data_IF_944714858879
#
_entry.id   IF_944714858879
#
_cell.length_a   1.000
_cell.length_b   1.000
_cell.length_c   1.000
_cell.angle_alpha   90.00
_cell.angle_beta   90.00
_cell.angle_gamma   90.00
#
_symmetry.space_group_name_H-M   'P 1'
#
loop_
_entity.id
_entity.type
_entity.pdbx_description
1 polymer ?
#
# COMPACT_ATOMS: atom_id res chain seq x y z
N UNK A 1 -37.50 -23.51 -18.58
CA UNK A 1 -36.90 -24.68 -18.46
C UNK A 1 -36.77 -25.51 -19.29
N UNK A 2 -35.05 -25.52 -19.64
CA UNK A 2 -34.57 -26.27 -20.86
C UNK A 2 -33.76 -27.44 -20.75
N UNK A 3 -34.01 -28.73 -20.68
CA UNK A 3 -33.17 -29.99 -20.79
C UNK A 3 -32.06 -30.06 -20.79
N UNK A 4 -30.33 -30.28 -20.17
CA UNK A 4 -29.45 -30.64 -20.27
C UNK A 4 -29.57 -31.80 -20.63
N UNK A 5 -29.37 -32.87 -21.52
CA UNK A 5 -28.92 -33.92 -21.90
C UNK A 5 -27.30 -33.94 -22.00
N UNK A 6 -26.65 -35.12 -21.10
CA UNK A 6 -25.35 -35.30 -21.46
C UNK A 6 -24.40 -36.09 -22.86
N UNK A 7 -23.14 -35.30 -22.74
CA UNK A 7 -22.85 -36.61 -23.23
C UNK A 7 -21.07 -36.40 -23.13
N UNK A 8 -20.62 -37.50 -22.49
CA UNK A 8 -18.79 -37.73 -22.55
C UNK A 8 -18.72 -38.55 -23.41
N UNK A 9 -17.61 -38.47 -24.41
CA UNK A 9 -17.26 -39.29 -25.42
C UNK A 9 -15.85 -38.75 -25.41
N UNK A 10 -14.68 -39.77 -25.49
CA UNK A 10 -13.34 -39.49 -25.44
C UNK A 10 -12.54 -40.16 -27.02
N UNK A 11 -11.46 -39.82 -26.56
CA UNK A 11 -10.01 -40.45 -27.49
C UNK A 11 -10.08 -40.03 -28.75
N UNK A 12 -8.29 -39.68 -29.02
CA UNK A 12 -7.68 -40.60 -29.82
C UNK A 12 -7.09 -40.06 -30.83
N UNK A 13 -5.86 -39.93 -30.74
CA UNK A 13 -4.97 -40.29 -32.20
C UNK A 13 -4.32 -39.48 -32.86
N UNK A 14 -3.12 -39.49 -32.72
CA UNK A 14 -1.56 -39.67 -34.01
C UNK A 14 -1.72 -38.07 -34.38
N UNK A 15 0.21 -38.24 -34.28
CA UNK A 15 0.81 -36.92 -34.56
C UNK A 15 1.28 -37.35 -36.47
N UNK A 16 1.41 -36.40 -37.09
CA UNK A 16 2.97 -36.25 -38.04
C UNK A 16 4.07 -35.72 -38.15
N UNK A 17 4.94 -35.80 -38.12
CA UNK A 17 6.30 -35.45 -38.08
C UNK A 17 6.75 -35.72 -39.93
N UNK A 18 7.33 -34.48 -40.19
CA UNK A 18 8.47 -34.32 -41.17
C UNK A 18 8.74 -32.97 -41.84
N UNK A 19 10.21 -33.01 -42.14
CA UNK A 19 10.78 -31.59 -42.13
C UNK A 19 11.20 -30.86 -43.38
N UNK A 20 10.96 -29.08 -43.33
CA UNK A 20 11.67 -28.33 -44.00
C UNK A 20 12.50 -27.19 -43.73
N UNK A 21 13.82 -27.88 -44.44
CA UNK A 21 14.79 -27.02 -44.08
C UNK A 21 14.85 -26.42 -45.32
N UNK A 22 14.98 -24.79 -44.83
CA UNK A 22 15.26 -23.60 -46.23
C UNK A 22 15.00 -22.34 -45.11
N UNK A 23 16.09 -21.89 -45.31
CA UNK A 23 16.41 -20.08 -45.22
C UNK A 23 16.77 -19.77 -44.12
N UNK A 24 18.25 -19.74 -43.66
CA UNK A 24 18.50 -18.75 -42.75
C UNK A 24 18.23 -17.44 -43.07
N UNK A 25 17.48 -16.33 -42.50
CA UNK A 25 17.62 -15.24 -42.35
C UNK A 25 16.87 -14.82 -41.10
N UNK A 26 17.17 -15.31 -40.18
CA UNK A 26 16.71 -14.51 -39.14
C UNK A 26 17.12 -13.43 -38.88
N UNK A 27 16.52 -11.89 -39.45
CA UNK A 27 16.15 -11.04 -38.36
C UNK A 27 15.93 -10.91 -37.34
N UNK A 28 16.89 -10.90 -36.32
CA UNK A 28 17.03 -10.94 -35.03
C UNK A 28 16.33 -9.72 -34.47
N UNK A 29 14.92 -10.26 -34.64
CA UNK A 29 14.57 -8.44 -34.14
C UNK A 29 15.02 -8.82 -32.82
N UNK A 30 15.66 -7.21 -32.26
CA UNK A 30 16.26 -6.49 -31.52
C UNK A 30 15.11 -6.95 -30.22
N UNK A 31 15.03 -7.68 -29.06
CA UNK A 31 14.25 -7.50 -28.19
C UNK A 31 14.13 -5.81 -27.99
N UNK A 32 13.08 -5.59 -27.82
CA UNK A 32 12.89 -4.22 -26.96
C UNK A 32 13.78 -4.09 -25.64
N UNK A 33 14.22 -3.22 -25.00
CA UNK A 33 15.08 -3.29 -23.59
C UNK A 33 13.56 -2.90 -22.81
N UNK A 34 13.13 -3.90 -22.73
CA UNK A 34 12.13 -3.76 -21.10
C UNK A 34 12.62 -2.58 -20.29
N UNK A 35 13.24 -1.50 -21.00
CA UNK A 35 13.48 -0.41 -19.37
C UNK A 35 12.68 -0.83 -18.05
N UNK A 36 13.68 -1.21 -17.01
CA UNK A 36 12.75 -1.39 -15.67
C UNK A 36 11.72 -0.41 -14.96
N UNK A 37 10.66 -0.59 -15.07
CA UNK A 37 9.89 0.08 -14.57
C UNK A 37 9.99 0.21 -13.11
N UNK A 38 10.70 1.20 -12.62
CA UNK A 38 10.74 1.35 -11.02
C UNK A 38 9.59 1.93 -10.89
N UNK A 39 8.47 1.03 -9.79
CA UNK A 39 7.64 1.59 -8.76
C UNK A 39 7.92 1.91 -7.79
N UNK A 40 7.25 3.19 -7.53
CA UNK A 40 8.35 3.54 -6.17
C UNK A 40 7.34 3.05 -4.83
N UNK A 41 8.20 2.62 -3.69
CA UNK A 41 7.06 1.62 -2.93
C UNK A 41 6.18 2.78 -2.21
N UNK A 42 5.24 2.49 -1.44
CA UNK A 42 3.80 3.49 -1.27
C UNK A 42 4.57 4.18 0.14
N UNK A 43 4.86 5.28 0.17
CA UNK A 43 5.26 5.80 1.55
C UNK A 43 3.96 5.86 1.86
N UNK A 44 4.62 4.90 3.53
CA UNK A 44 3.31 4.87 4.71
C UNK A 44 3.06 6.40 5.07
N UNK A 45 1.91 7.26 5.20
CA UNK A 45 1.81 8.42 6.15
C UNK A 45 1.70 7.25 7.81
N UNK A 46 3.38 7.74 8.33
CA UNK A 46 3.47 7.30 9.47
C UNK A 46 4.34 8.40 9.96
N UNK A 47 3.99 8.54 11.28
CA UNK A 47 4.56 9.59 12.27
C UNK A 47 5.00 9.18 13.56
N UNK A 48 5.28 10.66 14.39
CA UNK A 48 5.75 10.25 15.62
C UNK A 48 5.31 11.08 16.43
N UNK A 49 4.65 10.95 17.95
CA UNK A 49 3.71 11.72 18.68
C UNK A 49 5.28 12.78 19.50
N UNK A 50 5.35 14.07 19.29
CA UNK A 50 6.42 14.78 19.97
C UNK A 50 5.96 15.01 21.21
N UNK A 51 4.54 15.56 21.30
CA UNK A 51 4.03 16.08 22.34
C UNK A 51 2.43 16.07 22.75
N UNK A 52 2.05 15.54 23.41
CA UNK A 52 0.93 15.34 24.76
C UNK A 52 0.53 16.58 25.53
N UNK A 53 -0.93 16.87 25.25
CA UNK A 53 -1.20 17.71 26.45
C UNK A 53 -2.66 16.98 26.58
N UNK A 54 -2.68 15.90 27.37
CA UNK A 54 -4.23 15.74 27.85
C UNK A 54 -5.57 16.34 28.17
N UNK A 55 -4.47 17.48 29.26
CA UNK A 55 -5.84 18.63 29.78
C UNK A 55 -6.55 19.04 28.82
N UNK A 56 -5.66 19.75 27.67
CA UNK A 56 -6.51 20.00 26.47
C UNK A 56 -6.88 18.97 25.02
N UNK A 57 -6.85 17.62 25.30
CA UNK A 57 -7.13 16.64 24.57
C UNK A 57 -6.57 16.69 23.24
N UNK A 58 -5.36 17.03 23.18
CA UNK A 58 -4.42 17.38 21.65
C UNK A 58 -2.80 16.48 21.86
N UNK A 59 -2.59 16.43 20.71
CA UNK A 59 -0.90 15.50 20.45
C UNK A 59 -0.33 16.44 18.94
N UNK A 60 0.70 16.78 19.42
CA UNK A 60 1.62 17.49 18.17
C UNK A 60 2.41 16.09 18.07
N UNK A 61 2.23 15.81 15.86
CA UNK A 61 2.46 14.80 15.65
C UNK A 61 3.75 15.41 14.51
N UNK A 62 4.95 14.36 14.57
CA UNK A 62 6.01 14.86 13.81
C UNK A 62 6.20 13.15 12.82
N UNK A 63 6.09 13.84 10.89
CA UNK A 63 5.68 13.07 10.14
C UNK A 63 7.29 12.81 9.47
N UNK A 64 8.42 13.87 10.30
CA UNK A 64 9.38 13.97 9.44
C UNK A 64 9.19 14.18 7.34
N UNK A 65 10.02 13.70 6.89
CA UNK A 65 9.87 13.59 5.46
C UNK A 65 8.80 13.39 4.79
N UNK A 66 7.76 12.43 5.63
CA UNK A 66 6.95 11.52 5.23
C UNK A 66 5.43 13.00 5.10
N UNK A 67 4.87 12.11 4.36
CA UNK A 67 3.45 13.24 3.88
C UNK A 67 2.77 13.14 4.95
N UNK A 68 2.05 14.36 5.06
CA UNK A 68 1.28 14.99 6.19
C UNK A 68 -0.27 14.48 6.19
N UNK A 69 -0.75 14.25 6.69
CA UNK A 69 -2.24 14.09 6.73
C UNK A 69 -3.31 14.92 6.71
N UNK A 70 -4.43 14.98 5.87
CA UNK A 70 -5.13 16.18 5.65
C UNK A 70 -5.93 16.58 7.09
N UNK A 71 -6.54 17.50 7.31
CA UNK A 71 -7.57 18.07 8.53
C UNK A 71 -8.83 16.50 8.48
N UNK A 72 -9.11 16.12 9.39
CA UNK A 72 -10.07 15.59 9.54
C UNK A 72 -9.61 13.96 9.47
N UNK A 73 -8.46 13.23 8.91
CA UNK A 73 -8.14 11.91 9.04
C UNK A 73 -7.55 11.44 9.96
N UNK A 74 -8.22 10.39 10.71
CA UNK A 74 -8.00 9.75 11.75
C UNK A 74 -6.66 8.49 11.57
N UNK A 75 -6.19 8.66 13.02
CA UNK A 75 -4.82 7.94 12.59
C UNK A 75 -5.09 7.13 13.97
N UNK A 76 -4.41 5.56 13.61
CA UNK A 76 -4.27 5.27 14.88
C UNK A 76 -2.88 5.08 15.44
N UNK A 77 -3.05 4.90 16.90
CA UNK A 77 -1.97 5.25 17.55
C UNK A 77 -0.91 4.09 18.20
N UNK A 78 0.39 4.08 17.81
CA UNK A 78 0.82 2.92 18.45
C UNK A 78 1.91 2.61 19.44
N UNK A 79 2.04 1.84 20.30
CA UNK A 79 3.25 1.76 21.55
C UNK A 79 3.95 0.47 20.87
N UNK A 80 4.98 -0.05 20.56
CA UNK A 80 5.59 -1.12 20.38
C UNK A 80 4.95 -2.35 19.78
N UNK A 81 4.01 -1.27 18.52
CA UNK A 81 3.10 -2.33 17.47
C UNK A 81 1.68 -2.59 17.81
N UNK A 82 1.59 -2.06 19.39
CA UNK A 82 0.18 -2.58 20.21
C UNK A 82 -0.68 -1.28 19.87
N UNK A 83 -1.97 -1.23 19.75
CA UNK A 83 -2.56 0.49 18.90
C UNK A 83 -3.22 0.40 21.13
N UNK A 84 -2.53 1.74 20.97
CA UNK A 84 -2.72 2.61 22.31
C UNK A 84 -3.95 3.53 22.46
N UNK A 85 -4.26 4.12 21.20
CA UNK A 85 -5.43 5.09 21.05
C UNK A 85 -5.31 5.61 19.94
N UNK A 86 -6.53 6.73 19.13
CA UNK A 86 -6.51 7.06 18.49
C UNK A 86 -6.56 8.99 18.30
N UNK A 87 -6.70 9.41 17.01
CA UNK A 87 -6.36 10.66 17.14
C UNK A 87 -7.20 11.04 15.91
N UNK A 88 -7.72 12.25 15.63
CA UNK A 88 -7.96 12.80 14.47
C UNK A 88 -7.12 14.11 14.26
N UNK A 89 -7.02 14.46 13.00
CA UNK A 89 -5.97 15.65 12.54
C UNK A 89 -6.71 16.90 12.70
N UNK A 90 -6.50 18.00 13.12
CA UNK A 90 -7.28 19.29 13.74
C UNK A 90 -6.50 20.23 13.14
N UNK A 91 -4.69 20.14 12.82
CA UNK A 91 -4.33 21.20 12.24
C UNK A 91 -4.27 22.51 13.25
N UNK A 92 -3.28 23.16 12.86
CA UNK A 92 -2.39 23.46 11.74
C UNK A 92 -0.85 22.75 11.07
N UNK A 93 -1.12 22.37 9.72
CA UNK A 93 0.24 21.87 9.84
C UNK A 93 1.65 23.25 9.41
N UNK A 94 2.80 22.64 9.99
CA UNK A 94 3.80 23.45 10.07
C UNK A 94 4.74 22.31 9.64
N UNK A 95 5.94 22.62 8.42
CA UNK A 95 6.43 22.09 8.36
C UNK A 95 6.41 20.19 8.19
N UNK A 96 6.76 19.69 9.14
CA UNK A 96 6.66 18.43 9.18
C UNK A 96 5.62 17.89 10.31
N UNK A 97 5.17 18.76 11.01
CA UNK A 97 4.48 19.00 11.93
C UNK A 97 2.71 19.03 11.82
N UNK A 98 1.91 18.40 12.04
CA UNK A 98 0.57 18.98 12.77
C UNK A 98 -0.13 18.58 14.25
N UNK A 99 -1.17 19.37 14.62
CA UNK A 99 -1.91 19.02 15.34
C UNK A 99 -3.16 18.30 15.84
N UNK A 100 -3.29 17.11 16.13
CA UNK A 100 -4.19 16.39 16.65
C UNK A 100 -5.06 15.68 17.34
N UNK A 101 -6.34 15.77 16.95
CA UNK A 101 -7.08 16.10 18.92
C UNK A 101 -7.15 14.14 19.17
N UNK A 102 -6.98 14.16 20.35
CA UNK A 102 -6.87 12.64 20.87
C UNK A 102 -8.76 12.60 21.15
N UNK A 103 -8.82 11.55 19.81
CA UNK A 103 -9.95 10.40 20.23
C UNK A 103 -10.52 10.07 21.42
N UNK A 104 -9.29 8.61 21.18
CA UNK A 104 -9.45 7.77 22.86
C UNK A 104 -7.89 7.37 22.75
N UNK A 105 -8.20 6.88 24.00
CA UNK A 105 -6.89 5.90 24.88
C UNK A 105 -5.67 7.01 25.37
N UNK A 106 -4.70 6.40 25.88
CA UNK A 106 -3.75 6.66 26.28
C UNK A 106 -2.35 7.10 25.40
N UNK A 107 -2.25 8.06 25.03
CA UNK A 107 -1.08 8.54 24.00
C UNK A 107 0.45 9.09 24.68
N UNK A 108 1.63 8.45 24.85
CA UNK A 108 2.59 9.10 24.73
C UNK A 108 3.55 9.82 24.30
N UNK A 109 4.53 10.58 24.73
CA UNK A 109 5.70 11.25 23.60
C UNK A 109 6.15 9.65 23.23
N UNK A 110 6.76 9.68 21.66
CA UNK A 110 7.55 8.67 21.35
C UNK A 110 6.44 7.56 20.54
N UNK A 111 5.21 7.75 20.70
CA UNK A 111 3.92 6.79 20.20
C UNK A 111 4.06 6.89 18.54
N UNK A 112 3.96 6.37 18.04
CA UNK A 112 4.00 5.71 16.31
C UNK A 112 2.30 6.36 15.91
N UNK A 113 2.20 7.42 15.03
CA UNK A 113 0.62 7.51 14.84
C UNK A 113 0.83 7.05 12.82
N UNK A 114 -0.35 6.33 12.85
CA UNK A 114 -0.28 5.78 11.34
C UNK A 114 -1.55 5.57 10.57
N UNK A 115 -1.82 6.18 9.31
CA UNK A 115 -2.73 5.92 8.82
C UNK A 115 -3.58 4.87 8.56
N UNK A 116 -4.68 4.36 8.99
CA UNK A 116 -5.09 3.18 8.49
C UNK A 116 -4.99 2.01 7.01
#
# INVERSE_FOLDING_TARGET
MLKWLTGFVALGLAGCASPGEGGSAATREAKPDRGTIVTPAAMRTEGKVVRTNEKLNFVVLDFGFKRLPRPGQQLGVYRLGKKTGQVRVSGPAWETYTVADIVEGEIWVGDEAKLR
#
